data_IF_415027261985
#
_entry.id   IF_415027261985
#
_cell.length_a   1.000
_cell.length_b   1.000
_cell.length_c   1.000
_cell.angle_alpha   90.00
_cell.angle_beta   90.00
_cell.angle_gamma   90.00
#
_symmetry.space_group_name_H-M   'P 1'
#
loop_
_entity.id
_entity.type
_entity.pdbx_description
1 polymer ?
#
# COMPACT_ATOMS: atom_id res chain seq x y z
N UNK A 1 -8.31 62.23 9.26
CA UNK A 1 -7.02 62.38 9.56
C UNK A 1 -6.28 61.19 10.48
N UNK A 2 -6.48 60.00 10.07
CA UNK A 2 -6.07 58.83 10.96
C UNK A 2 -4.75 58.17 10.28
N UNK A 3 -3.17 57.88 10.70
CA UNK A 3 -2.75 57.45 10.53
C UNK A 3 -2.36 55.90 10.03
N UNK A 4 -2.06 55.12 9.10
CA UNK A 4 -1.76 54.52 8.38
C UNK A 4 -0.84 53.39 8.88
N UNK A 5 -0.38 53.61 10.30
CA UNK A 5 0.98 52.05 10.59
C UNK A 5 0.96 51.11 11.67
N UNK A 6 -0.33 50.35 11.39
CA UNK A 6 0.13 49.03 12.31
C UNK A 6 -0.32 48.47 10.86
N UNK A 7 0.82 47.09 10.25
CA UNK A 7 0.79 46.49 9.85
C UNK A 7 1.96 44.90 10.85
N UNK A 8 1.08 44.05 11.48
CA UNK A 8 1.33 43.27 12.53
C UNK A 8 2.43 42.42 11.10
N UNK A 9 3.57 41.83 11.51
CA UNK A 9 4.58 41.39 10.86
C UNK A 9 4.06 39.50 11.51
N UNK A 10 3.49 39.15 10.67
CA UNK A 10 3.25 37.46 10.35
C UNK A 10 4.22 37.05 9.75
N UNK A 11 5.16 36.75 10.55
CA UNK A 11 6.17 35.54 10.17
C UNK A 11 5.68 34.66 8.98
N UNK A 12 6.84 34.67 8.18
CA UNK A 12 6.55 34.06 6.87
C UNK A 12 7.08 32.78 7.34
N UNK A 13 6.50 31.53 7.36
CA UNK A 13 7.03 30.18 7.29
C UNK A 13 7.90 30.37 5.82
N UNK A 14 8.94 30.24 5.87
CA UNK A 14 9.94 30.39 4.47
C UNK A 14 9.45 28.47 4.04
N UNK A 15 8.58 28.45 3.06
CA UNK A 15 8.37 27.48 2.34
C UNK A 15 9.96 26.71 1.49
N UNK A 16 10.55 26.00 2.12
CA UNK A 16 11.65 25.56 1.36
C UNK A 16 11.25 25.23 0.10
N UNK A 17 12.20 26.15 -1.11
CA UNK A 17 11.71 26.88 -2.82
C UNK A 17 12.61 25.28 -3.09
N UNK A 18 11.96 24.05 -3.83
CA UNK A 18 13.20 23.45 -4.02
C UNK A 18 14.06 23.91 -5.65
N UNK A 19 15.27 23.82 -5.15
CA UNK A 19 16.31 24.64 -5.99
C UNK A 19 16.49 22.70 -6.56
N UNK A 20 16.44 22.81 -8.23
CA UNK A 20 16.77 22.20 -8.71
C UNK A 20 18.35 21.48 -8.83
N UNK A 21 18.91 20.39 -8.46
CA UNK A 21 20.23 20.55 -8.41
C UNK A 21 21.15 20.61 -9.74
N UNK A 22 21.74 21.50 -9.83
CA UNK A 22 22.62 21.82 -10.68
C UNK A 22 23.91 20.68 -10.68
N UNK A 23 23.61 19.98 -11.77
CA UNK A 23 24.91 19.47 -11.85
C UNK A 23 26.14 19.86 -12.18
N UNK A 24 26.04 20.84 -12.77
CA UNK A 24 27.59 22.03 -13.44
C UNK A 24 28.20 22.59 -11.98
N UNK A 25 27.64 22.70 -10.70
CA UNK A 25 28.14 23.18 -9.83
C UNK A 25 29.28 22.56 -9.45
N UNK A 26 30.67 23.32 -10.07
CA UNK A 26 32.17 22.47 -9.77
C UNK A 26 32.51 22.08 -8.28
N UNK A 27 31.81 22.97 -7.11
CA UNK A 27 32.26 22.58 -5.82
C UNK A 27 31.40 20.93 -5.03
N UNK A 28 30.34 20.80 -6.01
CA UNK A 28 30.29 19.34 -5.05
C UNK A 28 30.88 18.08 -5.58
N UNK A 29 31.57 18.37 -6.79
CA UNK A 29 32.44 16.84 -7.79
C UNK A 29 33.85 17.12 -6.67
N UNK A 30 34.17 18.14 -6.70
CA UNK A 30 35.66 18.58 -6.36
C UNK A 30 36.28 18.11 -5.29
N UNK A 31 35.45 18.69 -4.35
CA UNK A 31 35.34 18.23 -2.76
C UNK A 31 35.31 16.81 -2.08
N UNK A 32 34.63 15.66 -3.29
CA UNK A 32 33.86 14.58 -3.10
C UNK A 32 34.81 14.00 -3.58
N UNK A 33 36.39 13.64 -3.66
CA UNK A 33 36.82 12.81 -4.93
C UNK A 33 36.45 11.42 -5.03
N UNK A 34 36.20 11.73 -6.51
CA UNK A 34 35.29 11.02 -6.93
C UNK A 34 35.56 9.16 -7.05
N UNK A 35 35.33 8.60 -6.36
CA UNK A 35 35.89 7.19 -5.90
C UNK A 35 34.99 6.26 -5.72
N UNK A 36 34.64 5.15 -6.87
CA UNK A 36 34.02 4.39 -6.82
C UNK A 36 33.03 3.67 -5.61
N UNK A 37 33.92 4.08 -4.71
CA UNK A 37 33.52 3.06 -3.16
C UNK A 37 33.22 4.62 -1.77
N UNK A 38 32.59 5.79 -2.80
CA UNK A 38 32.39 6.87 -1.47
C UNK A 38 31.28 6.91 -0.81
N UNK A 39 31.18 6.40 0.61
CA UNK A 39 30.63 6.27 1.56
C UNK A 39 29.91 7.71 1.58
N UNK A 40 30.29 8.68 0.99
CA UNK A 40 29.34 9.98 1.58
C UNK A 40 28.34 9.78 -0.17
N UNK A 41 28.71 9.71 -1.00
CA UNK A 41 27.32 9.47 -1.88
C UNK A 41 26.61 8.50 -1.66
N UNK A 42 26.55 7.47 -1.16
CA UNK A 42 25.90 6.71 -0.75
C UNK A 42 24.87 7.02 0.56
N UNK A 43 25.64 7.78 1.66
CA UNK A 43 24.93 8.79 2.82
C UNK A 43 23.66 9.64 1.99
N UNK A 44 24.44 10.51 1.36
CA UNK A 44 23.45 11.51 0.44
C UNK A 44 22.21 11.33 0.08
N UNK A 45 22.61 10.35 -0.74
CA UNK A 45 21.36 9.64 -1.64
C UNK A 45 20.72 8.50 -0.57
N UNK A 46 20.94 7.90 0.32
CA UNK A 46 20.36 7.60 1.64
C UNK A 46 19.57 9.02 2.26
N UNK A 47 20.21 9.52 2.36
CA UNK A 47 19.25 11.04 3.46
C UNK A 47 18.41 11.34 2.22
N UNK A 48 18.70 11.60 1.00
CA UNK A 48 17.70 11.75 0.14
C UNK A 48 16.18 11.36 0.25
N UNK A 49 16.72 9.83 -0.05
CA UNK A 49 15.66 8.91 -0.25
C UNK A 49 15.12 8.63 1.61
N UNK A 50 15.73 9.18 2.54
CA UNK A 50 14.67 8.92 3.52
C UNK A 50 13.86 10.31 3.53
N UNK A 51 14.23 11.48 2.93
CA UNK A 51 13.86 13.05 3.28
C UNK A 51 12.28 12.86 2.56
N UNK A 52 12.42 11.84 1.18
CA UNK A 52 11.26 12.15 0.22
C UNK A 52 10.54 10.77 0.00
N UNK A 53 8.88 10.80 0.56
CA UNK A 53 8.08 9.56 0.44
C UNK A 53 8.00 9.18 -0.56
N UNK A 54 7.81 7.67 -0.38
CA UNK A 54 7.76 6.61 -2.00
C UNK A 54 6.88 7.40 -2.48
N UNK A 55 6.70 6.56 -4.26
CA UNK A 55 5.33 7.14 -4.55
C UNK A 55 3.70 6.38 -4.09
N UNK A 56 3.99 4.77 -3.68
CA UNK A 56 2.98 4.70 -2.69
C UNK A 56 2.52 5.54 -1.76
N UNK A 57 3.57 6.24 -1.07
CA UNK A 57 2.92 6.89 0.21
C UNK A 57 2.70 8.55 -0.43
N UNK A 58 2.98 9.22 -1.08
CA UNK A 58 2.72 10.40 -2.04
C UNK A 58 1.38 10.35 -2.61
N UNK A 59 0.95 8.82 -3.28
CA UNK A 59 -0.39 8.79 -3.89
C UNK A 59 -1.70 7.97 -2.98
N UNK A 60 -1.23 7.20 -1.57
CA UNK A 60 -2.29 6.69 -1.09
C UNK A 60 -2.22 6.75 0.27
N UNK A 61 -3.44 7.04 0.56
CA UNK A 61 -3.44 6.71 2.18
C UNK A 61 -2.99 5.34 2.59
N UNK A 62 -2.09 4.65 3.06
CA UNK A 62 -2.08 2.97 3.64
C UNK A 62 -2.28 2.59 4.72
N UNK A 63 -3.25 1.88 4.93
CA UNK A 63 -3.66 1.48 6.22
C UNK A 63 -3.59 0.09 6.75
N UNK A 64 -3.25 0.18 7.75
CA UNK A 64 -3.32 -1.16 8.25
C UNK A 64 -4.33 -1.95 9.07
N UNK A 65 -4.44 -3.23 8.35
CA UNK A 65 -5.74 -4.50 8.82
C UNK A 65 -4.83 -5.77 9.64
N UNK A 66 -4.99 -5.19 11.02
CA UNK A 66 -4.72 -7.02 11.94
C UNK A 66 -4.93 -8.31 11.15
N UNK A 67 -4.51 -9.27 11.53
CA UNK A 67 -4.62 -10.54 10.99
C UNK A 67 -6.07 -10.77 12.17
N UNK A 68 -6.08 -10.48 13.81
CA UNK A 68 -6.90 -10.56 14.40
C UNK A 68 -8.14 -9.90 14.33
N UNK A 69 -7.93 -8.97 13.60
CA UNK A 69 -9.50 -8.45 12.70
C UNK A 69 -10.20 -9.05 11.98
N UNK A 70 -9.46 -10.47 11.49
CA UNK A 70 -10.07 -11.32 10.58
C UNK A 70 -10.25 -12.79 10.72
N UNK A 71 -11.38 -13.37 10.14
CA UNK A 71 -11.67 -14.55 9.67
C UNK A 71 -11.73 -14.91 8.41
N UNK A 72 -11.59 -15.93 8.34
CA UNK A 72 -11.46 -16.77 6.77
C UNK A 72 -11.92 -18.56 7.33
N UNK A 73 -13.14 -18.58 6.38
CA UNK A 73 -12.87 -19.82 6.54
C UNK A 73 -12.56 -20.91 5.01
N UNK A 74 -11.34 -20.39 4.63
CA UNK A 74 -10.55 -20.66 2.81
C UNK A 74 -9.26 -20.78 3.51
N UNK A 75 -8.52 -20.61 4.99
CA UNK A 75 -7.39 -20.60 5.09
C UNK A 75 -6.67 -19.84 6.39
N UNK A 76 -5.36 -19.49 6.62
CA UNK A 76 -4.97 -18.82 7.75
C UNK A 76 -5.29 -17.54 7.03
N UNK A 77 -5.12 -16.22 7.92
CA UNK A 77 -5.46 -14.92 7.77
C UNK A 77 -3.98 -14.18 8.24
N UNK A 78 -3.49 -13.63 7.15
CA UNK A 78 -1.51 -12.56 7.66
C UNK A 78 -2.51 -11.23 7.63
N UNK A 79 -1.55 -10.18 8.06
CA UNK A 79 -1.66 -9.10 8.06
C UNK A 79 -1.98 -8.54 6.46
N UNK A 80 -2.51 -7.21 6.30
CA UNK A 80 -2.36 -6.76 5.04
C UNK A 80 -2.81 -5.06 5.03
N UNK A 81 -3.02 -4.69 4.17
CA UNK A 81 -3.06 -3.20 3.75
C UNK A 81 -3.97 -2.60 2.71
N UNK A 82 -4.96 -1.68 3.28
CA UNK A 82 -5.41 -0.97 2.57
C UNK A 82 -5.12 0.24 2.13
N UNK A 83 -4.85 0.40 0.83
CA UNK A 83 -4.27 1.52 -0.17
C UNK A 83 -5.12 2.31 -0.79
N UNK A 84 -5.64 3.62 -0.08
CA UNK A 84 -6.81 4.11 -0.60
C UNK A 84 -6.18 5.40 -1.31
N UNK A 85 -6.74 5.40 -2.72
CA UNK A 85 -5.91 6.99 -3.29
C UNK A 85 -7.41 7.90 -3.55
N UNK A 86 -6.97 8.98 -3.91
CA UNK A 86 -8.08 10.13 -3.92
C UNK A 86 -9.46 9.84 -5.17
N UNK A 87 -8.51 8.91 -5.68
CA UNK A 87 -10.09 8.75 -7.39
C UNK A 87 -11.08 7.52 -6.46
N UNK A 88 -10.91 7.62 -5.31
CA UNK A 88 -11.98 6.82 -4.38
C UNK A 88 -11.87 5.25 -4.87
N UNK A 89 -10.65 4.55 -5.61
CA UNK A 89 -10.78 3.50 -5.25
C UNK A 89 -9.71 3.10 -4.22
N UNK A 90 -9.33 1.40 -3.87
CA UNK A 90 -8.79 1.18 -2.83
C UNK A 90 -7.83 0.04 -3.37
N UNK A 91 -6.59 -0.05 -3.45
CA UNK A 91 -5.83 -1.44 -3.38
C UNK A 91 -5.64 -2.16 -2.55
N UNK A 92 -5.91 -3.54 -2.46
CA UNK A 92 -5.30 -4.45 -1.17
C UNK A 92 -4.29 -5.16 -1.42
N UNK A 93 -3.64 -5.48 -0.51
CA UNK A 93 -2.32 -6.06 -0.60
C UNK A 93 -1.92 -6.75 0.74
N UNK A 94 -0.73 -7.63 0.66
CA UNK A 94 -0.12 -8.22 2.18
C UNK A 94 0.77 -6.90 3.05
N UNK A 95 0.49 -7.40 4.45
CA UNK A 95 1.16 -6.58 4.94
C UNK A 95 2.82 -6.41 4.99
N UNK A 96 4.13 -5.65 5.51
CA UNK A 96 5.30 -6.00 5.61
C UNK A 96 5.32 -7.02 6.56
N UNK A 97 4.30 -7.03 7.66
CA UNK A 97 4.33 -7.52 8.82
C UNK A 97 3.63 -9.23 8.78
N UNK A 98 3.79 -9.26 7.02
CA UNK A 98 2.76 -10.99 6.72
C UNK A 98 3.73 -11.92 7.09
N UNK A 99 3.52 -12.80 7.62
CA UNK A 99 4.33 -14.22 7.80
C UNK A 99 4.75 -14.70 6.20
N UNK A 100 4.71 -14.66 5.17
CA UNK A 100 4.58 -14.79 3.84
C UNK A 100 5.82 -14.11 4.13
N UNK A 101 6.10 -12.90 4.59
CA UNK A 101 7.19 -12.16 4.27
C UNK A 101 8.62 -12.28 5.41
N UNK A 102 7.76 -12.00 6.71
CA UNK A 102 8.60 -12.04 7.88
C UNK A 102 9.49 -13.38 7.84
N UNK A 103 8.58 -14.57 7.51
CA UNK A 103 9.19 -15.73 7.96
C UNK A 103 10.03 -15.92 6.18
N UNK A 104 10.13 -15.87 5.13
CA UNK A 104 10.08 -15.68 4.12
C UNK A 104 10.00 -16.74 3.54
N UNK A 105 8.62 -16.97 3.55
CA UNK A 105 7.52 -18.58 2.77
C UNK A 105 7.92 -18.40 1.37
N UNK A 106 8.34 -19.49 0.52
CA UNK A 106 8.50 -19.82 -0.46
C UNK A 106 6.56 -19.87 -1.08
N UNK A 107 6.54 -19.39 -2.30
CA UNK A 107 5.26 -19.53 -2.43
C UNK A 107 4.89 -20.40 -3.60
N UNK A 108 4.34 -21.15 -3.57
CA UNK A 108 3.71 -22.70 -4.77
C UNK A 108 3.05 -21.96 -5.98
N UNK A 109 1.94 -21.27 -5.19
CA UNK A 109 0.60 -20.49 -6.00
C UNK A 109 -0.25 -19.90 -5.66
N UNK A 110 -0.82 -19.08 -6.14
CA UNK A 110 -1.94 -18.23 -5.79
C UNK A 110 -2.79 -18.63 -6.65
N UNK A 111 -4.14 -18.75 -5.95
CA UNK A 111 -5.51 -19.14 -6.67
C UNK A 111 -6.64 -18.47 -6.20
N UNK A 112 -7.42 -17.79 -7.86
CA UNK A 112 -8.57 -16.86 -7.16
C UNK A 112 -9.84 -17.46 -7.13
N UNK A 113 -9.78 -18.67 -7.63
CA UNK A 113 -11.21 -19.36 -7.19
C UNK A 113 -11.40 -20.05 -5.46
N UNK A 114 -12.65 -19.83 -4.80
CA UNK A 114 -12.96 -20.92 -4.58
C UNK A 114 -13.89 -21.75 -4.69
N UNK A 115 -13.75 -22.46 -3.82
CA UNK A 115 -14.98 -23.92 -4.15
C UNK A 115 -15.44 -23.48 -2.86
N UNK A 116 -17.07 -23.56 -2.59
CA UNK A 116 -18.11 -23.28 -1.70
C UNK A 116 -19.14 -23.67 -2.26
N UNK A 117 -20.22 -23.10 -1.80
CA UNK A 117 -21.44 -23.84 -2.16
C UNK A 117 -22.34 -22.89 -4.06
N UNK A 118 -21.46 -21.41 -4.05
CA UNK A 118 -20.96 -21.34 -5.29
C UNK A 118 -19.64 -21.28 -5.46
N UNK A 119 -19.17 -22.13 -6.85
CA UNK A 119 -17.83 -21.79 -7.20
C UNK A 119 -17.95 -19.92 -7.90
N UNK A 120 -16.91 -19.63 -7.03
CA UNK A 120 -16.35 -17.93 -7.13
C UNK A 120 -15.20 -17.97 -7.53
N UNK A 121 -15.31 -17.64 -8.95
CA UNK A 121 -13.74 -16.96 -10.03
C UNK A 121 -13.95 -15.45 -9.76
N UNK A 122 -12.93 -15.53 -9.05
CA UNK A 122 -12.28 -13.43 -8.93
C UNK A 122 -11.56 -13.02 -10.15
N UNK A 123 -11.17 -14.09 -11.41
CA UNK A 123 -10.70 -13.38 -12.35
C UNK A 123 -11.34 -13.25 -13.25
N UNK A 124 -12.75 -13.68 -13.32
CA UNK A 124 -14.08 -13.56 -14.01
C UNK A 124 -14.81 -11.96 -13.61
N UNK A 125 -13.83 -10.62 -13.50
CA UNK A 125 -14.62 -9.86 -13.50
C UNK A 125 -14.41 -8.73 -14.48
N UNK A 126 -15.18 -8.45 -15.42
CA UNK A 126 -15.64 -7.13 -16.39
C UNK A 126 -16.04 -6.17 -16.22
N UNK A 127 -16.30 -5.12 -15.34
CA UNK A 127 -16.67 -4.19 -14.91
C UNK A 127 -16.89 -3.22 -16.15
N UNK A 128 -18.28 -2.43 -16.45
CA UNK A 128 -18.42 -1.99 -17.68
C UNK A 128 -19.02 -0.62 -17.09
N UNK A 129 -18.52 0.57 -17.81
CA UNK A 129 -19.56 1.83 -17.44
C UNK A 129 -18.77 2.30 -16.33
N UNK A 130 -19.21 3.67 -16.07
CA UNK A 130 -19.07 4.59 -15.01
C UNK A 130 -19.22 3.89 -13.81
N UNK A 131 -20.51 3.34 -13.62
CA UNK A 131 -20.93 2.72 -11.89
C UNK A 131 -20.13 1.32 -11.99
N UNK A 132 -19.45 0.33 -13.10
CA UNK A 132 -18.47 -0.31 -12.80
C UNK A 132 -19.90 -1.61 -12.93
N UNK A 133 -20.94 -1.62 -13.02
CA UNK A 133 -21.96 -2.74 -13.54
C UNK A 133 -21.03 -3.85 -14.04
N UNK A 134 -21.56 -5.37 -13.76
CA UNK A 134 -20.38 -6.51 -13.67
C UNK A 134 -19.27 -6.49 -12.40
N UNK A 135 -18.92 -6.13 -11.70
CA UNK A 135 -18.05 -6.06 -10.48
C UNK A 135 -18.59 -6.27 -9.62
N UNK A 136 -18.23 -7.64 -9.04
CA UNK A 136 -18.04 -8.83 -8.13
C UNK A 136 -18.91 -7.71 -6.80
N UNK A 137 -19.85 -7.25 -6.23
CA UNK A 137 -20.05 -7.13 -4.82
C UNK A 137 -19.22 -8.14 -3.73
N UNK A 138 -18.19 -7.44 -3.05
CA UNK A 138 -17.83 -7.91 -1.70
C UNK A 138 -18.12 -7.70 -0.82
N UNK A 139 -18.02 -8.62 0.77
CA UNK A 139 -17.87 -8.21 2.15
C UNK A 139 -16.69 -8.20 2.92
N UNK A 140 -16.68 -7.20 3.57
CA UNK A 140 -15.94 -7.20 4.21
C UNK A 140 -15.13 -8.49 4.58
N UNK A 141 -15.32 -10.07 4.95
CA UNK A 141 -14.67 -10.83 4.52
C UNK A 141 -14.49 -11.63 3.82
N UNK A 142 -14.78 -11.03 2.16
CA UNK A 142 -14.82 -11.67 0.63
C UNK A 142 -13.56 -11.78 0.72
N UNK A 143 -13.30 -13.67 0.32
CA UNK A 143 -12.01 -13.94 -0.02
C UNK A 143 -11.38 -13.47 -1.50
N UNK A 144 -10.08 -12.83 -1.52
CA UNK A 144 -9.69 -12.17 -3.21
C UNK A 144 -9.09 -13.16 -3.43
N UNK A 145 -7.89 -13.57 -2.97
CA UNK A 145 -7.04 -14.94 -3.37
C UNK A 145 -6.56 -15.30 -2.12
N UNK A 146 -5.94 -16.82 -2.54
CA UNK A 146 -5.42 -18.05 -1.57
C UNK A 146 -3.82 -18.41 -1.76
N UNK A 147 -3.40 -17.74 -1.13
CA UNK A 147 -1.92 -17.76 -1.25
C UNK A 147 -1.17 -19.36 -0.77
N UNK A 148 -0.73 -20.44 -1.85
CA UNK A 148 -0.93 -21.55 -1.19
C UNK A 148 1.03 -21.40 -1.13
N UNK A 149 1.98 -22.44 0.25
CA UNK A 149 2.98 -21.71 0.47
C UNK A 149 3.53 -23.43 0.51
N UNK A 150 5.20 -23.48 -0.10
CA UNK A 150 5.76 -24.97 0.02
C UNK A 150 5.44 -25.73 1.29
N UNK A 151 5.67 -24.77 2.17
CA UNK A 151 5.52 -25.56 3.78
C UNK A 151 4.02 -26.10 3.97
N UNK A 152 2.97 -26.24 2.97
CA UNK A 152 1.43 -26.47 3.08
C UNK A 152 1.08 -25.56 3.75
N UNK A 153 1.35 -24.17 4.43
CA UNK A 153 0.25 -22.99 4.79
C UNK A 153 -0.72 -22.52 3.86
N UNK A 154 -1.62 -22.19 4.03
CA UNK A 154 -2.55 -22.03 3.03
C UNK A 154 -3.08 -20.38 3.73
N UNK A 155 -2.63 -19.23 3.26
CA UNK A 155 -3.05 -17.81 3.71
C UNK A 155 -4.22 -17.09 2.65
N UNK A 156 -4.98 -16.30 3.13
CA UNK A 156 -6.48 -16.34 2.25
C UNK A 156 -6.28 -14.78 2.47
N UNK A 157 -6.35 -13.87 1.76
CA UNK A 157 -5.98 -12.28 1.35
C UNK A 157 -7.78 -12.05 1.15
N UNK A 158 -8.31 -10.87 2.11
CA UNK A 158 -9.86 -10.43 1.85
C UNK A 158 -10.17 -9.37 1.64
N UNK A 159 -11.13 -8.71 1.35
CA UNK A 159 -11.42 -7.78 1.03
C UNK A 159 -11.26 -6.66 2.10
N UNK A 160 -11.26 -6.76 3.53
CA UNK A 160 -11.01 -6.07 4.60
C UNK A 160 -12.76 -4.81 4.36
N UNK A 161 -13.35 -4.54 3.78
CA UNK A 161 -13.85 -3.49 3.49
C UNK A 161 -15.20 -3.96 2.33
N UNK A 162 -16.46 -3.49 2.75
CA UNK A 162 -17.87 -4.08 1.70
C UNK A 162 -17.32 -2.49 0.37
N UNK A 163 -17.18 -3.87 -0.48
CA UNK A 163 -16.91 -2.90 -1.82
C UNK A 163 -17.14 -3.64 -3.19
N UNK A 164 -16.48 -3.18 -4.15
CA UNK A 164 -17.04 -3.61 -5.46
C UNK A 164 -15.46 -4.01 -6.05
N UNK A 165 -15.08 -5.20 -6.50
CA UNK A 165 -14.35 -6.19 -7.04
C UNK A 165 -14.33 -5.60 -8.40
N UNK A 166 -12.95 -4.35 -8.76
CA UNK A 166 -12.59 -3.75 -10.17
C UNK A 166 -11.66 -4.65 -11.38
N UNK A 167 -10.54 -4.87 -10.57
CA UNK A 167 -9.68 -5.87 -10.92
C UNK A 167 -8.75 -6.83 -9.90
N UNK A 168 -8.47 -7.76 -10.44
CA UNK A 168 -7.68 -8.86 -10.16
C UNK A 168 -5.82 -8.46 -10.83
N UNK A 169 -4.84 -8.57 -9.77
CA UNK A 169 -3.66 -8.48 -10.31
C UNK A 169 -3.17 -9.80 -11.47
N UNK A 170 -3.60 -9.99 -12.44
CA UNK A 170 -3.47 -11.25 -13.02
C UNK A 170 -1.62 -11.54 -12.88
N UNK A 171 -1.05 -10.45 -13.41
CA UNK A 171 0.61 -10.83 -12.59
C UNK A 171 1.22 -11.92 -11.57
N UNK A 172 -0.34 -12.00 -10.50
CA UNK A 172 0.27 -12.43 -9.41
C UNK A 172 0.30 -14.34 -9.84
N UNK A 173 -0.70 -14.75 -10.82
CA UNK A 173 -0.70 -15.81 -12.16
C UNK A 173 0.50 -16.51 -12.29
N UNK A 174 1.43 -15.42 -12.90
CA UNK A 174 2.84 -16.00 -13.44
C UNK A 174 3.74 -15.64 -12.77
N UNK A 175 3.59 -14.52 -11.65
CA UNK A 175 5.41 -14.33 -10.69
C UNK A 175 4.47 -14.13 -9.47
N UNK A 176 4.73 -15.36 -9.26
CA UNK A 176 4.24 -15.39 -7.38
C UNK A 176 4.94 -14.25 -6.23
N UNK A 177 6.35 -14.20 -6.54
CA UNK A 177 7.23 -13.20 -5.57
C UNK A 177 6.79 -12.15 -5.77
N UNK A 178 6.31 -11.55 -6.37
CA UNK A 178 6.16 -10.22 -6.91
C UNK A 178 5.06 -9.80 -5.82
N UNK A 179 4.45 -10.37 -4.80
CA UNK A 179 3.53 -9.85 -3.55
C UNK A 179 4.52 -9.80 -2.41
N UNK A 180 5.82 -10.44 -2.72
CA UNK A 180 6.99 -10.46 -1.49
C UNK A 180 7.51 -9.51 -1.64
N UNK A 181 8.01 -9.22 -3.08
CA UNK A 181 9.11 -8.06 -3.30
C UNK A 181 8.78 -6.82 -3.44
N UNK A 182 7.47 -6.37 -3.42
CA UNK A 182 7.04 -4.68 -4.30
C UNK A 182 5.30 -5.54 -3.63
N UNK A 183 4.82 -5.27 -2.51
CA UNK A 183 3.85 -5.67 -1.71
C UNK A 183 2.80 -4.20 -1.94
N UNK A 184 3.71 -3.39 -1.96
CA UNK A 184 3.05 -1.81 -1.92
C UNK A 184 3.04 -1.31 -3.35
N UNK A 185 3.59 -2.14 -3.92
CA UNK A 185 2.93 -1.29 -5.81
C UNK A 185 2.51 -2.30 -6.58
N UNK A 186 3.68 -3.00 -7.28
CA UNK A 186 3.61 -4.03 -8.54
C UNK A 186 2.39 -5.31 -7.98
N UNK A 187 3.24 -5.73 -6.52
CA UNK A 187 2.28 -6.85 -6.12
C UNK A 187 1.28 -6.77 -5.14
N UNK A 188 0.51 -6.27 -5.61
CA UNK A 188 -0.87 -5.85 -4.92
C UNK A 188 -2.00 -6.84 -5.45
N UNK A 189 -2.98 -6.67 -4.98
CA UNK A 189 -3.64 -8.53 -4.67
C UNK A 189 -5.05 -7.96 -5.66
N UNK A 190 -5.61 -7.32 -5.39
CA UNK A 190 -6.80 -6.46 -6.28
C UNK A 190 -6.99 -5.09 -6.09
N UNK A 191 -7.57 -4.34 -7.36
CA UNK A 191 -8.67 -2.97 -7.08
C UNK A 191 -10.00 -3.16 -6.62
N UNK A 192 -10.27 -2.35 -5.50
CA UNK A 192 -11.48 -2.35 -4.81
C UNK A 192 -12.13 -1.03 -5.46
N UNK A 193 -13.48 -0.84 -5.60
CA UNK A 193 -14.10 0.81 -5.22
C UNK A 193 -14.89 0.15 -4.47
N UNK A 194 -14.72 0.85 -3.14
CA UNK A 194 -15.79 1.07 -1.89
C UNK A 194 -17.22 1.35 -2.37
N UNK A 195 -18.23 0.65 -1.69
CA UNK A 195 -19.78 0.95 -1.73
C UNK A 195 -20.44 2.46 -1.50
N UNK A 196 -19.48 3.09 -0.20
CA UNK A 196 -20.32 4.30 0.03
C UNK A 196 -18.59 5.50 0.55
N UNK A 197 -18.53 6.07 -0.16
CA UNK A 197 -17.32 6.71 0.19
C UNK A 197 -17.02 7.52 1.36
N UNK A 198 -18.35 8.03 1.85
CA UNK A 198 -18.61 8.74 3.17
C UNK A 198 -18.10 8.27 4.19
N UNK A 199 -19.15 7.16 4.20
CA UNK A 199 -18.65 6.40 4.95
C UNK A 199 -17.79 4.96 5.15
N UNK A 200 -16.52 5.37 4.27
CA UNK A 200 -15.69 4.89 3.89
C UNK A 200 -13.98 5.40 4.35
N UNK A 201 -15.08 6.99 4.71
CA UNK A 201 -13.50 8.32 4.96
C UNK A 201 -13.87 7.71 7.02
N UNK A 202 -14.54 7.18 7.56
CA UNK A 202 -14.87 6.90 9.05
C UNK A 202 -14.40 5.81 8.97
N UNK A 203 -14.46 4.83 8.25
CA UNK A 203 -13.83 3.20 8.09
C UNK A 203 -12.44 3.66 7.97
N UNK A 204 -11.87 4.43 6.95
CA UNK A 204 -10.52 4.42 6.80
C UNK A 204 -9.60 4.87 8.39
N UNK A 205 -10.21 6.20 8.44
CA UNK A 205 -9.71 6.18 10.04
C UNK A 205 -9.70 5.25 10.61
N UNK A 206 -10.55 4.39 10.70
CA UNK A 206 -10.82 3.16 12.08
C UNK A 206 -9.61 2.22 12.42
N UNK A 207 -8.55 2.56 11.06
CA UNK A 207 -7.54 1.36 10.87
C UNK A 207 -6.36 2.62 10.93
N UNK A 208 -5.37 1.84 11.83
CA UNK A 208 -4.37 2.53 11.98
C UNK A 208 -3.32 2.84 10.49
N UNK A 209 -2.34 4.15 10.63
CA UNK A 209 -1.60 4.07 9.39
C UNK A 209 -0.35 3.05 9.28
N UNK A 210 0.15 2.56 8.35
CA UNK A 210 1.08 2.20 8.16
C UNK A 210 2.39 2.74 8.87
N UNK A 211 3.03 2.14 10.04
CA UNK A 211 3.72 2.62 10.32
C UNK A 211 3.99 3.37 11.74
N UNK A 212 2.78 3.77 12.24
CA UNK A 212 1.95 3.93 13.45
C UNK A 212 1.66 2.55 14.18
N UNK A 213 1.22 1.56 13.45
CA UNK A 213 1.18 0.18 14.56
C UNK A 213 2.38 -0.30 15.10
N UNK A 214 4.02 -0.19 14.45
CA UNK A 214 5.43 -0.58 14.76
C UNK A 214 5.38 -0.26 16.06
N UNK A 215 4.66 1.07 16.74
CA UNK A 215 4.47 1.77 17.94
C UNK A 215 4.02 0.89 19.31
N UNK A 216 3.15 0.49 18.59
CA UNK A 216 2.11 -0.09 19.79
C UNK A 216 2.88 -1.48 19.79
N UNK A 217 3.41 -2.23 19.45
CA UNK A 217 3.87 -3.55 19.71
C UNK A 217 5.31 -3.28 20.59
N UNK A 218 5.62 -2.86 21.02
CA UNK A 218 6.96 -2.75 21.13
C UNK A 218 6.59 -2.60 23.41
N UNK A 219 5.58 -2.62 24.11
CA UNK A 219 4.85 -2.82 25.51
C UNK A 219 4.18 -3.89 25.72
N UNK A 220 4.98 -4.84 26.00
CA UNK A 220 4.69 -6.05 26.58
C UNK A 220 5.35 -6.59 27.21
#
# INVERSE_FOLDING_TARGET
MADPTQVESRSKEEGRAWKPIDFNEPTLYEDAGFNRNNTLIAKYVKRILQDYPTPSERYYDIRFVSKSDRKSYFGEVGDQCLMFHSNRLCLVTIAPSHPIITENKTISNIDFTFEGHDKINRLDVKPLGKRKKGGQKLQKYAPLCAINCSDGTKYVVTACIPSRLIEINENLQTNFDLIKQKPLSEGFVAILMPNNWNHMEEVRKSYPKLGEHEQTGAEV
#
